data_IF_666293774174
#
_entry.id   IF_666293774174
#
_cell.length_a   1.000
_cell.length_b   1.000
_cell.length_c   1.000
_cell.angle_alpha   90.00
_cell.angle_beta   90.00
_cell.angle_gamma   90.00
#
_symmetry.space_group_name_H-M   'P 1'
#
loop_
_entity.id
_entity.type
_entity.pdbx_description
1 polymer ?
#
# COMPACT_ATOMS: atom_id res chain seq x y z
N UNK A 1 -8.11 -1.62 -6.54
CA UNK A 1 -7.18 -1.99 -4.94
C UNK A 1 -7.43 -0.77 -4.10
N UNK A 2 -7.79 0.76 -4.36
CA UNK A 2 -8.09 1.83 -3.75
C UNK A 2 -9.71 1.00 -2.57
N UNK A 3 -10.86 0.46 -3.71
CA UNK A 3 -11.70 -0.23 -3.13
C UNK A 3 -11.69 -1.25 -2.36
N UNK A 4 -10.70 -2.04 -2.29
CA UNK A 4 -10.09 -3.16 -1.08
C UNK A 4 -9.46 -2.79 -0.39
N UNK A 5 -9.20 -1.62 -0.50
CA UNK A 5 -8.14 -1.10 0.87
C UNK A 5 -9.33 -0.07 1.51
N UNK A 6 -10.51 0.52 1.47
CA UNK A 6 -11.88 0.72 1.58
C UNK A 6 -12.63 -0.34 2.09
N UNK A 7 -12.60 -1.67 2.11
CA UNK A 7 -13.04 -2.70 2.20
C UNK A 7 -12.66 -3.36 3.52
N UNK A 8 -11.32 -3.26 3.70
CA UNK A 8 -10.11 -3.89 4.38
C UNK A 8 -10.15 -2.52 5.84
N UNK A 9 -10.40 -1.39 5.35
CA UNK A 9 -11.15 -0.44 6.60
C UNK A 9 -11.94 -0.54 7.43
N UNK A 10 -13.18 -0.78 6.14
CA UNK A 10 -15.05 -1.45 6.88
C UNK A 10 -14.60 -2.39 7.55
N UNK A 11 -13.88 -3.21 7.08
CA UNK A 11 -14.34 -4.77 7.71
C UNK A 11 -13.82 -5.28 9.33
N UNK A 12 -12.36 -4.63 9.04
CA UNK A 12 -10.98 -4.97 10.23
C UNK A 12 -11.39 -4.45 11.35
N UNK A 13 -11.97 -4.37 12.55
CA UNK A 13 -12.19 -3.81 13.28
C UNK A 13 -11.79 -2.99 14.46
N UNK A 14 -10.28 -3.10 14.39
CA UNK A 14 -9.62 -2.46 15.49
C UNK A 14 -8.73 -1.19 15.28
N UNK A 15 -8.59 -0.14 16.42
CA UNK A 15 -8.36 1.09 15.51
C UNK A 15 -6.51 0.62 15.62
N UNK A 16 -6.18 -0.51 16.26
CA UNK A 16 -4.51 -0.44 16.27
C UNK A 16 -3.86 -1.08 14.96
N UNK A 17 -4.75 -2.35 14.73
CA UNK A 17 -4.42 -2.70 13.44
C UNK A 17 -4.63 -2.23 11.97
N UNK A 18 -5.52 -1.17 12.33
CA UNK A 18 -5.84 0.14 11.04
C UNK A 18 -4.52 0.71 11.09
N UNK A 19 -3.92 1.46 12.91
CA UNK A 19 -2.67 2.18 13.06
C UNK A 19 -1.59 1.35 12.29
N UNK A 20 -1.27 0.27 12.83
CA UNK A 20 -0.21 -0.60 11.54
C UNK A 20 -0.31 -0.62 10.80
N UNK A 21 -1.25 -0.90 9.88
CA UNK A 21 -1.98 -1.23 8.36
C UNK A 21 -1.09 0.49 7.82
N UNK A 22 -1.91 1.56 8.60
CA UNK A 22 -1.30 2.88 7.71
C UNK A 22 0.18 3.36 7.84
N UNK A 23 0.87 3.17 9.01
CA UNK A 23 2.09 2.76 9.37
C UNK A 23 3.05 2.25 7.81
N UNK A 24 2.42 1.10 7.72
CA UNK A 24 3.22 0.36 6.46
C UNK A 24 3.24 0.50 5.16
N UNK A 25 1.92 1.05 5.32
CA UNK A 25 1.95 1.90 3.78
C UNK A 25 2.67 3.42 4.07
N UNK A 26 2.32 4.19 4.71
CA UNK A 26 3.17 5.50 4.96
C UNK A 26 5.08 5.06 4.50
N UNK A 27 5.28 3.81 5.76
CA UNK A 27 6.48 3.51 5.23
C UNK A 27 7.29 3.24 4.41
N UNK A 28 6.16 2.66 3.26
CA UNK A 28 6.48 1.64 2.70
C UNK A 28 6.97 -0.25 2.75
N UNK A 29 6.84 -0.36 4.07
CA UNK A 29 7.88 -1.45 4.37
C UNK A 29 7.08 -2.61 5.04
N UNK A 30 7.01 -3.63 4.70
CA UNK A 30 6.38 -4.91 4.72
C UNK A 30 6.41 -5.71 6.01
N UNK A 31 7.91 -5.23 6.67
CA UNK A 31 7.71 -5.87 8.12
C UNK A 31 6.75 -4.93 9.16
N UNK A 32 5.98 -3.99 8.78
CA UNK A 32 5.08 -3.46 9.59
C UNK A 32 3.40 -3.83 9.60
N UNK A 33 3.63 -5.00 8.78
CA UNK A 33 2.10 -5.36 8.59
C UNK A 33 2.30 -6.91 8.80
N UNK A 34 3.36 -7.66 9.12
CA UNK A 34 3.59 -8.77 9.38
C UNK A 34 2.89 -9.10 10.88
N UNK A 35 2.67 -8.31 11.92
CA UNK A 35 1.63 -8.98 13.01
C UNK A 35 0.09 -8.54 12.45
N UNK A 36 -0.27 -8.32 11.39
CA UNK A 36 -1.73 -7.97 11.13
C UNK A 36 -2.63 -9.19 10.58
N UNK A 37 -3.94 -9.05 10.31
CA UNK A 37 -4.42 -10.00 10.57
C UNK A 37 -4.25 -10.65 8.64
N UNK A 38 -4.19 -12.02 8.09
CA UNK A 38 -3.39 -12.67 6.99
C UNK A 38 -4.23 -12.13 5.29
N UNK A 39 -5.41 -11.05 5.74
CA UNK A 39 -6.34 -10.65 4.67
C UNK A 39 -5.23 -9.52 4.59
N UNK A 40 -4.87 -8.55 5.52
CA UNK A 40 -4.37 -7.37 5.31
C UNK A 40 -3.34 -7.41 4.84
N UNK A 41 -2.56 -8.59 5.38
CA UNK A 41 -1.23 -8.81 4.63
C UNK A 41 -1.16 -8.59 3.12
N UNK A 42 -2.12 -10.08 2.71
CA UNK A 42 -2.26 -10.01 1.38
C UNK A 42 -2.28 -8.86 0.55
N UNK A 43 -3.57 -7.98 0.95
CA UNK A 43 -4.10 -6.61 0.61
C UNK A 43 -2.97 -5.89 0.16
N UNK A 44 -1.83 -5.47 1.61
CA UNK A 44 -0.61 -4.57 1.51
C UNK A 44 0.14 -5.42 0.48
N UNK A 45 0.34 -6.51 0.52
CA UNK A 45 1.32 -7.44 -0.72
C UNK A 45 0.98 -6.83 -1.65
N UNK A 46 -0.78 -7.17 -2.55
CA UNK A 46 -0.61 -6.71 -3.56
C UNK A 46 -0.64 -5.59 -4.03
N UNK A 47 -1.14 -4.61 -2.87
CA UNK A 47 -0.64 -3.00 -3.23
C UNK A 47 0.71 -2.68 -3.41
N UNK A 48 1.87 -3.40 -2.62
CA UNK A 48 3.26 -2.89 -3.07
C UNK A 48 3.63 -3.59 -4.35
N UNK A 49 3.06 -4.76 -4.63
CA UNK A 49 3.23 -5.41 -5.75
C UNK A 49 3.09 -4.86 -7.00
N UNK A 50 1.87 -4.09 -7.57
CA UNK A 50 0.85 -3.24 -8.18
C UNK A 50 1.91 -1.60 -8.31
N UNK A 51 2.10 -1.60 -6.80
CA UNK A 51 2.86 -0.27 -7.15
C UNK A 51 4.15 0.19 -7.75
N UNK A 52 4.90 -1.26 -7.63
CA UNK A 52 6.30 -1.32 -7.88
C UNK A 52 6.37 -1.41 -9.30
N UNK A 53 5.47 -2.45 -9.55
CA UNK A 53 5.57 -2.95 -11.49
C UNK A 53 4.88 -1.45 -12.39
N UNK A 54 3.89 -0.84 -11.57
CA UNK A 54 3.68 0.45 -12.19
C UNK A 54 4.34 1.15 -12.43
N UNK A 55 5.71 1.29 -11.34
CA UNK A 55 6.79 2.35 -11.86
C UNK A 55 8.20 2.04 -11.87
N UNK A 56 7.88 0.57 -12.37
CA UNK A 56 8.93 -0.23 -13.22
C UNK A 56 9.04 -0.41 -14.80
N UNK A 57 7.43 0.05 -14.92
CA UNK A 57 6.74 -0.32 -16.47
C UNK A 57 7.14 1.67 -17.26
N UNK A 58 6.70 2.25 -16.01
CA UNK A 58 6.98 3.42 -16.34
C UNK A 58 8.06 3.99 -16.30
N UNK A 59 9.15 3.41 -15.84
CA UNK A 59 11.06 3.43 -15.93
C UNK A 59 10.91 3.23 -17.04
N UNK A 60 10.53 2.62 -17.73
CA UNK A 60 11.04 1.90 -19.07
C UNK A 60 10.32 2.71 -20.17
N UNK A 61 9.28 3.05 -20.07
CA UNK A 61 8.84 4.50 -21.22
C UNK A 61 9.38 5.67 -21.10
N UNK A 62 9.53 6.62 -19.81
CA UNK A 62 10.54 7.32 -20.08
C UNK A 62 10.67 7.54 -18.61
N UNK A 63 12.02 8.71 -18.44
CA UNK A 63 12.61 8.60 -17.21
C UNK A 63 11.97 8.53 -15.87
N UNK A 64 11.46 7.55 -15.36
CA UNK A 64 10.67 7.12 -14.77
C UNK A 64 10.88 7.34 -13.25
N UNK A 65 12.35 7.76 -12.47
CA UNK A 65 12.85 7.85 -11.75
C UNK A 65 11.89 8.81 -10.54
N UNK A 66 11.19 9.42 -11.63
CA UNK A 66 10.49 10.20 -10.32
C UNK A 66 9.05 9.45 -10.08
N UNK A 67 7.94 8.64 -10.64
CA UNK A 67 7.15 7.97 -10.76
C UNK A 67 6.77 7.61 -9.14
N UNK A 68 7.49 6.55 -8.41
CA UNK A 68 7.19 5.67 -7.27
C UNK A 68 7.41 6.76 -6.02
N UNK A 69 7.58 7.76 -6.10
CA UNK A 69 7.47 8.94 -5.22
C UNK A 69 5.83 9.30 -5.51
N UNK A 70 5.78 9.44 -6.56
CA UNK A 70 4.14 9.76 -6.34
C UNK A 70 3.21 8.93 -5.76
N UNK A 71 3.22 8.02 -6.68
CA UNK A 71 2.10 6.63 -6.89
C UNK A 71 1.99 6.69 -5.47
N UNK A 72 3.15 6.27 -4.36
CA UNK A 72 3.41 6.34 -2.69
C UNK A 72 2.36 7.59 -2.40
N UNK A 73 2.74 8.60 -3.05
CA UNK A 73 1.98 9.91 -2.31
C UNK A 73 0.62 9.84 -2.59
N UNK A 74 0.35 9.38 -3.59
CA UNK A 74 -1.38 8.96 -3.58
C UNK A 74 -2.35 8.10 -2.61
N UNK A 75 -1.58 6.95 -2.88
CA UNK A 75 -2.22 5.81 -1.84
C UNK A 75 -1.48 6.71 -0.61
N UNK A 76 -0.85 6.88 0.09
CA UNK A 76 -1.32 8.04 0.99
C UNK A 76 -2.30 8.95 1.39
N UNK A 77 -2.67 9.51 0.57
CA UNK A 77 -3.81 10.36 0.56
C UNK A 77 -4.93 10.06 0.64
N UNK A 78 -5.32 8.30 0.20
CA UNK A 78 -6.32 7.85 0.14
C UNK A 78 -6.56 7.17 1.71
N UNK A 79 -5.50 7.07 2.67
CA UNK A 79 -5.44 6.15 3.97
C UNK A 79 -5.06 7.39 4.84
#
# INVERSE_FOLDING_TARGET
>A
MILIIDDVYDVYGSLHELQQFTKGVSRWDTGEVQELPECMKICFQALYDITNEMAFEMKREKDGSQVLPHLKKVVKYFL
#
